data_IF_972872804457
#
_entry.id   IF_972872804457
#
_cell.length_a   1.000
_cell.length_b   1.000
_cell.length_c   1.000
_cell.angle_alpha   90.00
_cell.angle_beta   90.00
_cell.angle_gamma   90.00
#
_symmetry.space_group_name_H-M   'P 1'
#
loop_
_entity.id
_entity.type
_entity.pdbx_description
1 polymer ?
#
# COMPACT_ATOMS: atom_id res chain seq x y z
N UNK A 1 -12.50 10.35 -7.05
CA UNK A 1 -12.77 8.86 -6.00
C UNK A 1 -11.39 8.52 -5.18
N UNK A 2 -10.31 8.63 -5.10
CA UNK A 2 -9.32 8.55 -3.67
C UNK A 2 -9.39 9.84 -3.32
N UNK A 3 -8.95 10.02 -2.08
CA UNK A 3 -8.73 10.37 -1.18
C UNK A 3 -7.47 11.16 -0.19
N UNK A 4 -6.04 11.26 -0.72
CA UNK A 4 -4.88 11.22 -0.15
C UNK A 4 -4.27 13.10 0.00
N UNK A 5 -3.81 12.89 1.27
CA UNK A 5 -3.71 14.02 2.05
C UNK A 5 -3.81 14.39 3.17
N UNK A 6 -4.01 15.59 3.51
CA UNK A 6 -4.38 16.45 5.14
C UNK A 6 -5.46 16.18 4.79
N UNK A 7 -6.31 14.68 5.87
CA UNK A 7 -7.38 14.67 5.85
C UNK A 7 -8.03 15.31 7.64
N UNK A 8 -7.08 15.15 8.17
CA UNK A 8 -7.81 16.05 9.85
C UNK A 8 -6.46 17.04 10.22
N UNK A 9 -6.79 18.02 10.04
CA UNK A 9 -5.54 19.15 10.76
C UNK A 9 -6.22 19.47 12.18
N UNK A 10 -5.06 19.22 13.23
CA UNK A 10 -4.98 19.74 14.25
C UNK A 10 -4.04 21.12 14.73
N UNK A 11 -3.43 21.19 13.16
CA UNK A 11 -2.25 22.53 13.50
C UNK A 11 -1.25 22.00 14.80
N UNK A 12 0.02 23.42 14.49
CA UNK A 12 0.80 23.02 15.52
C UNK A 12 1.92 22.34 14.55
N UNK A 13 3.20 22.56 15.29
CA UNK A 13 4.39 21.65 14.89
C UNK A 13 4.43 20.36 14.95
N UNK A 14 5.21 19.24 13.95
CA UNK A 14 5.31 18.01 14.24
C UNK A 14 6.33 17.98 14.52
N UNK A 15 6.69 16.99 15.37
CA UNK A 15 7.98 16.51 16.07
C UNK A 15 8.14 14.74 16.04
N UNK A 16 7.01 14.69 16.29
CA UNK A 16 6.89 13.30 16.25
C UNK A 16 5.95 12.64 15.62
N UNK A 17 6.23 11.55 14.19
CA UNK A 17 5.28 11.09 13.80
C UNK A 17 5.10 9.48 13.68
N UNK A 18 3.76 9.12 13.98
CA UNK A 18 3.45 7.61 13.78
C UNK A 18 3.26 7.30 12.23
N UNK A 19 3.59 6.50 11.44
CA UNK A 19 3.44 5.20 10.73
C UNK A 19 2.65 3.90 10.57
N UNK A 20 1.45 4.07 9.72
CA UNK A 20 0.44 3.26 10.32
C UNK A 20 0.11 2.64 8.41
N UNK A 21 -0.63 1.14 8.32
CA UNK A 21 -1.45 1.40 7.33
C UNK A 21 -2.71 1.67 7.18
N UNK A 22 -3.52 1.36 8.35
CA UNK A 22 -4.56 2.52 8.94
C UNK A 22 -5.13 2.51 10.12
N UNK A 23 -5.34 3.88 10.33
CA UNK A 23 -6.01 4.85 11.31
C UNK A 23 -6.94 3.96 12.21
N UNK A 24 -6.94 3.32 13.16
CA UNK A 24 -7.78 2.37 14.27
C UNK A 24 -7.76 3.42 15.70
N UNK A 25 -8.34 2.97 16.19
CA UNK A 25 -9.08 3.63 17.56
C UNK A 25 -7.47 3.08 18.51
N UNK A 26 -7.02 1.84 18.29
CA UNK A 26 -5.91 1.33 18.93
C UNK A 26 -4.78 2.28 18.07
N UNK A 27 -4.44 2.36 17.49
CA UNK A 27 -3.85 3.09 16.16
C UNK A 27 -3.75 4.93 17.26
N UNK A 28 -4.72 5.22 17.48
CA UNK A 28 -4.62 6.87 17.67
C UNK A 28 -4.45 6.61 19.12
N UNK A 29 -4.97 6.17 19.91
CA UNK A 29 -4.27 5.52 21.52
C UNK A 29 -3.29 5.11 21.34
N UNK A 30 -2.25 5.00 20.79
CA UNK A 30 -1.21 4.32 20.78
C UNK A 30 -0.08 5.28 20.15
N UNK A 31 -0.53 6.17 19.36
CA UNK A 31 -0.11 7.76 18.63
C UNK A 31 -0.64 8.80 20.32
N UNK A 32 -1.08 9.09 20.83
CA UNK A 32 -1.77 9.82 21.94
C UNK A 32 -0.25 9.16 23.18
N UNK A 33 -0.49 8.05 23.21
CA UNK A 33 0.60 7.08 24.20
C UNK A 33 2.05 7.72 24.53
N UNK A 34 2.32 7.88 22.64
CA UNK A 34 3.50 8.30 22.76
C UNK A 34 3.73 9.50 21.82
N UNK A 35 3.16 10.90 22.54
CA UNK A 35 2.79 11.79 22.41
C UNK A 35 3.11 12.02 20.81
N UNK A 36 2.88 11.43 19.65
CA UNK A 36 2.87 11.87 18.23
C UNK A 36 1.70 12.69 18.17
N UNK A 37 2.24 14.00 17.20
CA UNK A 37 1.58 15.19 16.96
C UNK A 37 0.51 14.65 15.21
N UNK A 38 1.51 13.85 15.07
CA UNK A 38 0.71 13.32 13.12
C UNK A 38 0.83 11.62 13.26
N UNK A 39 -0.27 11.27 12.23
CA UNK A 39 -0.03 10.17 11.88
C UNK A 39 0.31 10.08 10.26
N UNK A 40 0.72 9.14 9.88
CA UNK A 40 0.70 9.17 8.35
C UNK A 40 0.87 7.93 8.09
N UNK A 41 -0.66 7.65 7.51
CA UNK A 41 -1.14 6.37 6.86
C UNK A 41 -1.32 6.00 5.57
N UNK A 42 -1.44 5.52 5.43
CA UNK A 42 -1.36 4.34 3.53
C UNK A 42 -3.06 4.38 3.25
N UNK A 43 -3.92 3.99 4.11
CA UNK A 43 -5.26 3.83 3.75
C UNK A 43 -6.04 5.34 4.32
N UNK A 44 -7.14 5.77 3.90
CA UNK A 44 -7.22 7.16 4.65
C UNK A 44 -8.31 6.87 5.16
N UNK A 45 -8.07 7.66 6.35
CA UNK A 45 -8.74 7.66 7.90
C UNK A 45 -10.79 8.70 6.94
N UNK A 46 -10.93 9.24 6.36
CA UNK A 46 -11.90 10.05 5.64
C UNK A 46 -12.21 9.53 4.37
N UNK A 47 -12.44 8.06 3.72
CA UNK A 47 -12.78 8.33 2.34
C UNK A 47 -13.78 8.95 1.53
N UNK A 48 -14.99 8.51 1.90
CA UNK A 48 -16.16 9.12 1.56
C UNK A 48 -16.07 10.52 2.34
N UNK A 49 -17.13 11.86 1.97
CA UNK A 49 -17.90 12.76 2.29
C UNK A 49 -18.42 12.36 4.05
N UNK A 50 -18.05 12.86 5.13
CA UNK A 50 -18.40 12.45 6.70
C UNK A 50 -19.99 13.61 6.58
N UNK A 51 -20.89 12.94 6.45
CA UNK A 51 -22.63 13.71 6.82
C UNK A 51 -22.70 13.69 8.48
N UNK A 52 -21.74 12.83 9.45
CA UNK A 52 -21.99 13.76 10.77
C UNK A 52 -20.77 12.68 11.18
N UNK A 53 -20.28 13.45 12.26
CA UNK A 53 -18.86 12.92 12.87
C UNK A 53 -19.27 13.02 14.74
N UNK A 54 -19.00 11.83 15.45
CA UNK A 54 -19.51 11.76 16.70
C UNK A 54 -17.88 10.72 17.46
N UNK A 55 -18.05 10.65 18.58
CA UNK A 55 -17.47 10.22 19.85
C UNK A 55 -17.00 8.56 19.06
N UNK A 56 -17.20 7.74 18.42
CA UNK A 56 -16.72 6.89 17.76
C UNK A 56 -16.20 6.57 16.70
N UNK A 57 -16.26 7.87 16.00
CA UNK A 57 -15.42 7.90 14.74
C UNK A 57 -14.10 8.39 14.52
N UNK A 58 -13.35 7.61 14.10
CA UNK A 58 -11.68 7.81 13.77
C UNK A 58 -11.40 9.40 14.45
N UNK A 59 -11.76 10.03 12.87
CA UNK A 59 -11.50 11.89 12.81
C UNK A 59 -12.14 12.17 13.96
N UNK A 60 -13.10 12.27 14.92
CA UNK A 60 -13.04 12.77 15.89
C UNK A 60 -12.26 12.39 17.31
N UNK A 61 -11.88 11.28 17.22
CA UNK A 61 -10.71 10.53 18.08
C UNK A 61 -9.15 12.00 18.03
N UNK A 62 -9.39 12.01 16.64
CA UNK A 62 -7.99 12.32 16.12
C UNK A 62 -7.66 13.68 16.56
N UNK A 63 -9.17 14.79 16.41
CA UNK A 63 -9.20 16.22 16.66
C UNK A 63 -9.54 15.95 18.55
N UNK A 64 -9.84 15.23 19.20
CA UNK A 64 -10.23 15.14 20.49
C UNK A 64 -8.56 14.85 20.90
N UNK A 65 -7.70 14.07 20.66
CA UNK A 65 -6.65 14.20 21.07
C UNK A 65 -5.08 15.30 20.49
N UNK A 66 -5.88 15.95 19.48
CA UNK A 66 -5.24 16.46 18.53
C UNK A 66 -3.99 16.28 18.14
N UNK A 67 -4.30 15.34 17.28
CA UNK A 67 -3.41 14.58 16.20
C UNK A 67 -4.03 14.61 15.36
N UNK A 68 -3.10 15.08 14.24
CA UNK A 68 -3.35 15.51 12.97
C UNK A 68 -3.12 14.03 12.14
N UNK A 69 -3.77 14.03 10.90
CA UNK A 69 -3.92 12.81 9.74
C UNK A 69 -3.32 13.31 8.13
N UNK A 70 -2.22 12.54 8.04
CA UNK A 70 -1.99 12.76 6.33
C UNK A 70 -2.21 10.98 5.31
N UNK A 71 -2.62 10.79 4.50
CA UNK A 71 -3.20 9.73 3.90
C UNK A 71 -2.10 9.55 2.37
N UNK A 72 -1.34 8.74 2.75
CA UNK A 72 -0.54 8.79 1.49
C UNK A 72 -0.57 7.52 0.45
N UNK A 73 -1.80 7.73 -0.05
CA UNK A 73 -3.04 6.18 -1.04
C UNK A 73 -2.33 6.07 -1.97
N UNK A 74 -3.36 6.22 -3.41
CA UNK A 74 -2.57 6.15 -4.37
C UNK A 74 -1.34 6.80 -5.16
N UNK A 75 -1.37 7.95 -4.49
CA UNK A 75 -0.21 8.97 -4.67
C UNK A 75 1.05 8.11 -4.73
N UNK A 76 1.03 7.53 -3.49
CA UNK A 76 2.11 6.90 -3.30
C UNK A 76 2.67 5.32 -3.94
N UNK A 77 1.57 5.00 -4.09
CA UNK A 77 1.46 4.16 -4.92
C UNK A 77 2.10 4.59 -6.41
N UNK A 78 1.82 5.17 -7.21
CA UNK A 78 2.14 5.88 -8.45
C UNK A 78 3.47 6.54 -8.41
N UNK A 79 4.14 6.61 -7.43
CA UNK A 79 5.15 7.68 -7.05
C UNK A 79 6.35 7.09 -7.47
N UNK A 80 7.31 7.44 -7.62
CA UNK A 80 8.81 6.94 -7.93
C UNK A 80 9.74 6.95 -6.82
N UNK A 81 9.83 5.72 -6.11
CA UNK A 81 10.25 5.22 -4.92
C UNK A 81 8.96 4.87 -4.35
N UNK A 82 7.96 4.64 -4.67
CA UNK A 82 6.75 4.49 -4.77
C UNK A 82 6.46 2.61 -4.12
N UNK A 83 5.20 2.58 -3.50
CA UNK A 83 5.11 0.89 -3.09
C UNK A 83 4.95 0.19 -4.17
N UNK A 84 4.85 0.70 -5.65
CA UNK A 84 4.69 -0.44 -6.74
C UNK A 84 6.13 -0.26 -7.48
N UNK A 85 7.01 0.35 -7.09
CA UNK A 85 8.72 -0.03 -7.58
C UNK A 85 8.91 -0.72 -6.48
N UNK A 86 9.21 -0.36 -5.44
CA UNK A 86 9.33 -1.11 -4.80
C UNK A 86 9.13 -3.09 -4.29
N UNK A 87 7.58 -3.08 -4.97
CA UNK A 87 6.73 -4.26 -5.12
C UNK A 87 7.64 -4.79 -6.71
N UNK A 88 8.12 -4.30 -7.40
CA UNK A 88 8.61 -4.31 -8.91
C UNK A 88 10.59 -4.73 -8.70
N UNK A 89 10.56 -3.94 -7.31
CA UNK A 89 12.04 -4.42 -6.93
C UNK A 89 12.47 -5.60 -6.97
N UNK A 90 11.52 -6.29 -6.28
CA UNK A 90 10.94 -7.99 -5.67
C UNK A 90 11.52 -8.71 -6.53
N UNK A 91 11.42 -8.33 -7.59
CA UNK A 91 11.45 -9.60 -8.97
C UNK A 91 12.75 -8.99 -9.84
N UNK A 92 13.98 -7.84 -9.50
CA UNK A 92 14.69 -7.75 -10.47
C UNK A 92 14.38 -7.14 -11.63
N UNK A 93 12.79 -6.17 -11.57
CA UNK A 93 12.22 -6.15 -13.05
C UNK A 93 13.31 -4.88 -13.55
N UNK A 94 12.97 -4.65 -14.97
CA UNK A 94 14.28 -4.13 -15.92
C UNK A 94 13.57 -3.41 -16.78
N UNK A 95 13.75 -2.18 -17.19
CA UNK A 95 13.35 -1.16 -18.13
C UNK A 95 11.56 -0.90 -17.47
N UNK A 96 11.53 -0.74 -16.86
CA UNK A 96 9.97 -0.37 -16.15
C UNK A 96 9.37 0.65 -17.00
N UNK A 97 8.22 -0.36 -17.33
CA UNK A 97 7.07 1.22 -17.42
C UNK A 97 6.14 1.44 -16.52
N UNK A 98 5.10 2.66 -16.91
CA UNK A 98 3.97 2.63 -16.25
C UNK A 98 2.63 2.28 -17.18
N UNK A 99 1.76 1.97 -15.81
CA UNK A 99 0.02 1.50 -16.79
C UNK A 99 -0.40 2.18 -15.30
N UNK A 100 -1.76 1.80 -16.16
CA UNK A 100 -2.89 2.29 -15.10
C UNK A 100 -2.40 3.54 -14.52
N UNK A 101 -2.40 4.76 -15.04
CA UNK A 101 -2.28 6.08 -14.42
C UNK A 101 -1.52 6.08 -13.56
N UNK A 102 -0.18 5.13 -13.84
CA UNK A 102 1.04 5.11 -13.29
C UNK A 102 0.70 4.42 -11.76
N UNK A 103 -0.49 3.98 -11.60
CA UNK A 103 -0.72 2.68 -9.98
C UNK A 103 0.14 1.03 -10.36
N UNK A 104 0.75 1.41 -11.99
CA UNK A 104 1.47 -0.07 -12.28
C UNK A 104 2.32 -0.29 -12.42
N UNK A 105 3.52 -1.62 -12.53
CA UNK A 105 5.01 -1.18 -13.43
C UNK A 105 4.31 -2.58 -13.94
N UNK A 106 5.43 -2.54 -14.94
CA UNK A 106 5.57 -3.27 -15.93
C UNK A 106 6.70 -3.38 -16.90
N UNK A 107 7.45 -4.65 -16.64
CA UNK A 107 8.80 -4.73 -17.03
C UNK A 107 9.47 -5.92 -17.62
N UNK A 108 10.17 -6.24 -17.76
CA UNK A 108 11.19 -7.75 -18.01
C UNK A 108 12.14 -7.97 -16.94
N UNK A 109 12.28 -9.49 -16.55
CA UNK A 109 12.21 -10.01 -15.94
C UNK A 109 13.18 -11.32 -16.77
N UNK A 110 14.25 -12.02 -15.92
CA UNK A 110 14.35 -13.37 -16.02
C UNK A 110 13.54 -14.37 -16.20
N UNK A 111 14.01 -15.34 -17.21
CA UNK A 111 12.77 -16.22 -17.91
C UNK A 111 12.66 -16.88 -16.71
N UNK A 112 11.39 -17.00 -16.64
CA UNK A 112 10.84 -18.12 -14.99
C UNK A 112 9.96 -19.08 -14.92
N UNK A 113 9.71 -19.71 -14.77
CA UNK A 113 8.29 -21.00 -14.70
C UNK A 113 7.05 -19.99 -13.57
N UNK A 114 6.04 -20.28 -13.61
CA UNK A 114 4.59 -19.16 -13.06
C UNK A 114 4.89 -20.23 -11.95
N UNK A 115 5.21 -21.17 -11.34
CA UNK A 115 5.16 -21.79 -9.78
C UNK A 115 6.64 -21.44 -9.33
N UNK A 116 7.63 -20.87 -9.77
CA UNK A 116 8.92 -20.62 -9.26
C UNK A 116 8.63 -19.47 -9.06
N UNK A 117 7.60 -18.45 -9.90
CA UNK A 117 7.91 -16.84 -9.59
C UNK A 117 6.60 -16.94 -8.66
N UNK A 118 5.88 -17.76 -8.26
CA UNK A 118 5.05 -17.95 -7.08
C UNK A 118 5.86 -18.13 -6.03
N UNK A 119 7.07 -18.58 -5.98
CA UNK A 119 7.67 -19.45 -4.69
C UNK A 119 8.61 -18.23 -4.38
N UNK A 120 9.02 -17.84 -5.26
CA UNK A 120 10.19 -16.50 -4.96
C UNK A 120 8.98 -15.12 -4.81
N UNK A 121 8.05 -14.91 -5.01
CA UNK A 121 6.66 -14.15 -4.77
C UNK A 121 6.75 -14.36 -3.30
N UNK A 122 6.39 -15.59 -2.43
CA UNK A 122 6.07 -16.12 -1.61
C UNK A 122 7.44 -15.72 -0.06
N UNK A 123 8.44 -15.84 -1.00
CA UNK A 123 9.36 -15.89 0.35
C UNK A 123 9.89 -14.68 0.33
N UNK A 124 10.10 -14.01 -1.36
CA UNK A 124 10.03 -12.00 -0.53
C UNK A 124 9.53 -11.49 0.14
N UNK A 125 8.22 -11.58 -0.28
CA UNK A 125 6.96 -11.02 0.75
C UNK A 125 7.02 -11.41 2.06
N UNK A 126 7.22 -12.82 2.45
CA UNK A 126 7.15 -13.23 3.67
C UNK A 126 8.56 -12.52 4.61
N UNK A 127 9.82 -12.27 4.06
CA UNK A 127 10.69 -12.01 4.23
C UNK A 127 11.03 -10.82 5.02
N UNK A 128 10.15 -9.83 3.99
CA UNK A 128 9.84 -8.39 4.15
C UNK A 128 8.44 -7.82 5.24
N UNK A 129 7.18 -8.37 5.47
CA UNK A 129 6.30 -8.76 5.97
C UNK A 129 6.98 -9.23 7.62
N UNK A 130 6.30 -7.96 8.34
CA UNK A 130 6.71 -8.29 9.74
C UNK A 130 5.17 -9.49 10.25
N UNK A 131 5.77 -10.49 10.04
CA UNK A 131 4.47 -11.30 10.81
C UNK A 131 4.36 -11.40 12.04
N UNK A 132 2.96 -11.49 12.06
CA UNK A 132 2.44 -11.56 13.88
C UNK A 132 2.99 -13.25 14.42
N UNK A 133 4.14 -13.31 15.18
CA UNK A 133 4.67 -15.04 15.29
C UNK A 133 3.45 -15.96 15.24
N UNK A 134 2.40 -15.54 15.20
CA UNK A 134 0.90 -16.44 15.03
C UNK A 134 0.06 -16.39 14.10
N UNK A 135 0.59 -15.59 13.18
CA UNK A 135 -0.36 -14.63 12.04
C UNK A 135 -0.57 -15.75 11.01
N UNK A 136 -0.89 -15.87 9.77
CA UNK A 136 -1.53 -16.66 8.81
C UNK A 136 -0.38 -16.13 7.97
N UNK A 137 0.58 -17.57 7.52
CA UNK A 137 1.50 -17.13 6.20
C UNK A 137 1.22 -16.46 5.48
N UNK A 138 1.99 -15.66 4.52
CA UNK A 138 2.08 -15.51 3.45
C UNK A 138 1.76 -16.22 2.46
N UNK A 139 0.42 -16.36 1.62
CA UNK A 139 0.20 -17.32 0.65
C UNK A 139 0.25 -16.56 -0.92
N UNK A 140 0.19 -17.44 -1.80
CA UNK A 140 0.45 -16.28 -3.10
C UNK A 140 -0.07 -17.57 -4.19
N UNK A 141 -1.37 -17.26 -4.29
CA UNK A 141 -2.42 -18.00 -5.38
C UNK A 141 -1.99 -17.59 -6.95
N UNK A 142 -2.02 -18.47 -7.88
CA UNK A 142 -1.30 -18.53 -9.41
C UNK A 142 -2.19 -19.31 -9.95
N UNK A 143 -2.28 -19.10 -11.08
CA UNK A 143 -2.79 -19.72 -12.34
C UNK A 143 -1.73 -20.07 -13.12
N UNK A 144 -1.58 -21.09 -13.65
CA UNK A 144 0.12 -21.69 -14.80
C UNK A 144 -0.96 -21.87 -16.26
N UNK A 145 -0.51 -21.12 -16.88
CA UNK A 145 -0.75 -21.20 -18.29
C UNK A 145 0.15 -22.13 -19.10
N UNK A 146 1.83 -23.10 -18.21
CA UNK A 146 2.29 -23.43 -19.11
C UNK A 146 3.50 -22.99 -19.91
N UNK A 147 3.27 -21.58 -19.85
CA UNK A 147 4.06 -20.55 -20.36
C UNK A 147 5.21 -20.11 -19.73
N UNK A 148 6.72 -20.01 -19.13
CA UNK A 148 7.25 -19.38 -18.92
C UNK A 148 7.28 -17.28 -18.78
N UNK A 149 7.57 -16.96 -17.84
CA UNK A 149 7.18 -15.30 -17.87
C UNK A 149 8.61 -14.60 -17.77
N UNK A 150 8.42 -13.71 -18.53
CA UNK A 150 9.84 -12.64 -19.27
C UNK A 150 9.62 -10.99 -19.10
N UNK A 151 8.14 -11.43 -19.07
CA UNK A 151 7.43 -9.62 -19.01
C UNK A 151 6.66 -10.18 -17.61
N UNK A 152 6.62 -8.87 -17.01
CA UNK A 152 6.14 -9.30 -15.70
C UNK A 152 5.22 -8.01 -15.03
N UNK A 153 4.09 -7.87 -14.67
CA UNK A 153 3.56 -6.54 -14.21
C UNK A 153 2.67 -7.19 -12.89
N UNK A 154 3.06 -5.82 -11.83
CA UNK A 154 2.86 -5.80 -10.62
C UNK A 154 2.05 -4.56 -10.50
N UNK A 155 0.80 -4.70 -9.39
CA UNK A 155 0.25 -3.64 -8.61
C UNK A 155 -0.21 -3.99 -7.45
N UNK A 156 0.14 -2.91 -6.46
CA UNK A 156 -0.60 -3.21 -5.47
C UNK A 156 -2.08 -2.89 -5.24
N UNK A 157 -2.83 -2.96 -4.00
CA UNK A 157 -4.20 -3.05 -3.72
C UNK A 157 -5.14 -3.57 -4.35
N UNK A 158 -6.01 -3.36 -5.20
CA UNK A 158 -7.10 -4.17 -5.42
C UNK A 158 -7.07 -4.27 -7.32
N UNK A 159 -5.73 -4.38 -7.54
CA UNK A 159 -5.23 -4.60 -9.19
C UNK A 159 -5.96 -5.04 -10.09
N UNK A 160 -6.91 -5.80 -9.53
CA UNK A 160 -7.56 -6.78 -10.39
C UNK A 160 -8.39 -6.33 -11.80
N UNK A 161 -9.27 -5.23 -11.28
CA UNK A 161 -9.76 -4.34 -12.60
C UNK A 161 -8.86 -4.22 -13.86
N UNK A 162 -7.47 -3.82 -13.32
CA UNK A 162 -6.04 -3.63 -14.29
C UNK A 162 -5.38 -4.71 -15.37
N UNK A 163 -6.20 -5.80 -15.26
CA UNK A 163 -5.11 -6.77 -16.14
C UNK A 163 -5.73 -6.67 -16.81
N UNK A 164 -6.45 -5.86 -17.67
CA UNK A 164 -6.65 -6.08 -18.79
C UNK A 164 -5.17 -4.76 -19.71
N UNK A 165 -5.02 -3.87 -18.82
CA UNK A 165 -3.87 -3.15 -18.98
C UNK A 165 -2.77 -3.06 -19.53
N UNK A 166 -2.40 -4.55 -18.18
CA UNK A 166 -1.03 -5.11 -17.95
C UNK A 166 -1.13 -6.09 -18.97
N UNK A 167 -1.95 -6.84 -19.74
CA UNK A 167 -2.14 -7.57 -20.52
C UNK A 167 -1.94 -7.00 -22.28
N UNK A 168 -2.22 -5.68 -22.22
CA UNK A 168 -2.23 -4.38 -23.33
C UNK A 168 -0.63 -3.84 -23.28
N UNK A 169 0.25 -4.18 -21.97
CA UNK A 169 0.94 -4.18 -22.19
C UNK A 169 2.49 -4.87 -22.23
N UNK A 170 1.87 -6.04 -22.91
CA UNK A 170 2.73 -7.50 -23.08
C UNK A 170 2.98 -8.28 -21.94
N UNK A 171 2.43 -8.28 -20.50
CA UNK A 171 2.91 -9.52 -19.33
C UNK A 171 1.96 -10.55 -19.75
#
# INVERSE_FOLDING_TARGET
WDNPGLLVDCGGQMHRVLAALDITPEVVAEAAAQQCEMIVSHHPVIFDPLKKIGPQDVPFQLVQAGISAICMHTNLDAAEGGVNEVLAGIFDMKNMETFAEGCGRVGAIEEIAVPELARKAQQELAARCNQPKNGPAVQVKFVDAGKPVKRLAVISGAGGSLFADAIAMGA
#
